data_IF_016071438642
#
_entry.id   IF_016071438642
#
_cell.length_a   1.000
_cell.length_b   1.000
_cell.length_c   1.000
_cell.angle_alpha   90.00
_cell.angle_beta   90.00
_cell.angle_gamma   90.00
#
_symmetry.space_group_name_H-M   'P 1'
#
loop_
_entity.id
_entity.type
_entity.pdbx_description
1 polymer ?
#
# COMPACT_ATOMS: atom_id res chain seq x y z
N UNK A 1 -19.27 -10.40 -23.62
CA UNK A 1 -21.03 -10.56 -23.56
C UNK A 1 -21.37 -10.67 -22.09
N UNK A 2 -21.15 -9.48 -21.57
CA UNK A 2 -21.61 -9.37 -19.95
C UNK A 2 -23.15 -9.87 -19.94
N UNK A 3 -23.38 -10.97 -19.60
CA UNK A 3 -24.89 -11.62 -19.23
C UNK A 3 -25.75 -10.11 -19.08
N UNK A 4 -26.71 -9.72 -19.37
CA UNK A 4 -28.05 -8.87 -18.94
C UNK A 4 -28.61 -9.00 -18.26
N UNK A 5 -28.40 -10.40 -17.47
CA UNK A 5 -28.61 -10.73 -15.81
C UNK A 5 -27.87 -9.86 -14.56
N UNK A 6 -26.76 -9.68 -14.88
CA UNK A 6 -25.35 -9.17 -14.18
C UNK A 6 -25.05 -8.16 -13.79
N UNK A 7 -25.57 -6.89 -14.37
CA UNK A 7 -25.62 -5.61 -14.55
C UNK A 7 -25.93 -4.82 -13.88
N UNK A 8 -26.00 -5.25 -12.22
CA UNK A 8 -25.92 -4.43 -10.78
C UNK A 8 -24.58 -5.47 -10.06
N UNK A 9 -23.42 -5.94 -9.86
CA UNK A 9 -23.07 -6.53 -9.32
C UNK A 9 -21.97 -5.30 -8.76
N UNK A 10 -21.23 -5.72 -7.33
CA UNK A 10 -20.67 -4.42 -7.11
C UNK A 10 -18.82 -4.57 -8.07
N UNK A 11 -18.74 -5.56 -8.41
CA UNK A 11 -17.59 -5.52 -9.12
C UNK A 11 -17.96 -4.80 -10.65
N UNK A 12 -19.13 -5.07 -11.37
CA UNK A 12 -19.64 -4.17 -12.66
C UNK A 12 -19.59 -2.91 -12.26
N UNK A 13 -20.47 -2.81 -11.23
CA UNK A 13 -20.79 -1.10 -10.84
C UNK A 13 -18.86 -0.29 -10.76
N UNK A 14 -18.16 -0.97 -10.14
CA UNK A 14 -16.54 -0.69 -10.48
C UNK A 14 -16.30 -0.62 -11.82
N UNK A 15 -15.79 -1.37 -12.42
CA UNK A 15 -15.75 -1.81 -13.51
C UNK A 15 -16.52 -0.57 -15.00
N UNK A 16 -17.82 -0.12 -14.18
CA UNK A 16 -18.22 0.74 -15.30
C UNK A 16 -17.92 2.27 -14.90
N UNK A 17 -17.58 2.53 -13.69
CA UNK A 17 -17.35 3.56 -13.16
C UNK A 17 -15.62 3.92 -13.54
N UNK A 18 -14.55 2.96 -14.23
CA UNK A 18 -13.53 2.81 -14.21
C UNK A 18 -13.76 3.47 -15.97
N UNK A 19 -14.68 2.16 -16.76
CA UNK A 19 -14.99 2.83 -17.78
C UNK A 19 -15.52 3.96 -18.37
N UNK A 20 -16.54 4.60 -17.64
CA UNK A 20 -16.86 6.07 -17.73
C UNK A 20 -15.40 7.16 -17.60
N UNK A 21 -14.94 6.92 -16.35
CA UNK A 21 -13.92 7.68 -16.24
C UNK A 21 -12.67 8.21 -17.52
N UNK A 22 -12.55 6.59 -17.94
CA UNK A 22 -11.73 6.25 -19.15
C UNK A 22 -12.26 7.65 -20.13
N UNK A 23 -13.50 7.59 -20.42
CA UNK A 23 -14.47 7.94 -21.50
C UNK A 23 -14.68 9.91 -20.90
N UNK A 24 -14.09 9.94 -19.72
CA UNK A 24 -14.43 11.65 -19.15
C UNK A 24 -15.86 11.85 -18.79
N UNK A 25 -16.21 10.42 -18.60
CA UNK A 25 -17.67 10.72 -18.49
C UNK A 25 -18.15 11.08 -16.91
N UNK A 26 -17.94 11.79 -16.41
CA UNK A 26 -17.61 12.06 -14.70
C UNK A 26 -19.29 11.87 -13.88
N UNK A 27 -20.10 12.48 -14.51
CA UNK A 27 -21.90 12.56 -14.11
C UNK A 27 -21.87 10.82 -13.76
N UNK A 28 -21.48 10.35 -14.78
CA UNK A 28 -22.06 8.77 -15.03
C UNK A 28 -20.85 8.05 -13.75
N UNK A 29 -19.72 8.44 -13.76
CA UNK A 29 -18.95 7.81 -12.45
C UNK A 29 -19.50 8.45 -11.31
N UNK A 30 -20.17 9.33 -11.02
CA UNK A 30 -20.74 9.75 -9.64
C UNK A 30 -21.75 8.94 -9.17
N UNK A 31 -22.77 8.63 -10.45
CA UNK A 31 -24.12 7.93 -10.21
C UNK A 31 -23.95 6.36 -9.72
N UNK A 32 -22.67 6.10 -10.27
CA UNK A 32 -21.89 4.43 -10.39
C UNK A 32 -21.60 4.11 -9.20
N UNK A 33 -20.43 4.87 -8.65
CA UNK A 33 -20.19 5.20 -7.11
C UNK A 33 -20.93 5.23 -5.99
N UNK A 34 -21.99 6.27 -6.21
CA UNK A 34 -22.72 6.60 -5.46
C UNK A 34 -23.80 5.12 -5.37
N UNK A 35 -24.54 4.42 -6.50
CA UNK A 35 -25.00 3.19 -6.38
C UNK A 35 -24.33 2.51 -5.51
N UNK A 36 -23.11 1.56 -5.87
CA UNK A 36 -22.04 0.99 -5.39
C UNK A 36 -21.83 1.18 -4.08
N UNK A 37 -21.89 2.15 -3.28
CA UNK A 37 -21.90 2.93 -1.85
C UNK A 37 -22.98 2.51 -0.88
N UNK A 38 -24.46 2.78 -2.10
CA UNK A 38 -25.61 2.64 -1.13
C UNK A 38 -25.87 0.94 -0.94
N UNK A 39 -25.39 0.23 -2.27
CA UNK A 39 -25.37 -1.88 -2.01
C UNK A 39 -24.21 -2.29 -0.53
N UNK A 40 -23.20 -1.49 -0.86
CA UNK A 40 -22.14 -1.64 0.27
C UNK A 40 -21.75 -0.77 1.32
N UNK A 41 -22.89 -0.28 2.23
CA UNK A 41 -22.26 0.86 3.12
C UNK A 41 -21.49 0.70 4.02
N UNK A 42 -21.26 -0.61 4.19
CA UNK A 42 -20.11 -1.14 5.16
C UNK A 42 -18.49 -0.97 4.23
N UNK A 43 -18.79 -1.39 3.23
CA UNK A 43 -17.24 -1.85 2.34
C UNK A 43 -16.74 -0.92 2.60
N UNK A 44 -15.12 -1.14 2.64
CA UNK A 44 -14.26 0.19 2.85
C UNK A 44 -13.45 0.87 1.49
N UNK A 45 -13.94 -0.24 0.40
CA UNK A 45 -13.07 0.80 -0.94
C UNK A 45 -14.55 1.09 -2.08
N UNK A 46 -15.90 0.70 -1.44
CA UNK A 46 -16.81 1.74 -1.56
C UNK A 46 -16.89 2.93 -1.27
N UNK A 47 -16.83 3.01 0.39
CA UNK A 47 -16.70 4.32 0.98
C UNK A 47 -15.54 5.32 0.42
N UNK A 48 -14.55 4.38 0.03
CA UNK A 48 -12.89 5.35 -0.12
C UNK A 48 -13.41 6.26 -1.97
N UNK A 49 -14.32 4.92 -2.40
CA UNK A 49 -14.17 5.57 -4.18
C UNK A 49 -15.61 6.88 -4.24
N UNK A 50 -16.64 6.89 -3.01
CA UNK A 50 -17.51 7.62 -2.74
C UNK A 50 -17.10 9.00 -2.21
N UNK A 51 -16.41 8.51 -1.40
CA UNK A 51 -15.02 9.81 -0.52
C UNK A 51 -15.03 10.68 -1.29
N UNK A 52 -14.00 9.88 -2.21
CA UNK A 52 -13.17 10.70 -3.05
C UNK A 52 -13.56 11.47 -4.53
N UNK A 53 -15.01 10.78 -4.74
CA UNK A 53 -15.86 11.65 -6.15
C UNK A 53 -16.15 12.56 -5.18
N UNK A 54 -16.68 12.65 -4.46
CA UNK A 54 -17.08 13.97 -3.71
C UNK A 54 -16.06 14.91 -3.34
N UNK A 55 -14.78 14.84 -2.89
CA UNK A 55 -13.91 15.48 -2.34
C UNK A 55 -12.81 15.69 -3.22
N UNK A 56 -12.43 14.86 -4.49
CA UNK A 56 -11.63 15.43 -5.23
C UNK A 56 -10.78 16.51 -5.83
N UNK A 57 -11.66 17.58 -5.36
CA UNK A 57 -11.47 18.74 -5.50
C UNK A 57 -10.90 19.99 -4.70
N UNK A 58 -10.99 19.21 -3.60
CA UNK A 58 -10.56 19.70 -2.13
C UNK A 58 -9.48 20.20 -1.99
N UNK A 59 -8.72 21.00 -1.34
CA UNK A 59 -7.28 21.58 -0.94
C UNK A 59 -6.89 19.97 0.07
N UNK A 60 -5.50 19.82 0.29
CA UNK A 60 -5.28 18.72 1.02
C UNK A 60 -5.62 18.63 2.74
N UNK A 61 -6.05 19.91 3.08
CA UNK A 61 -6.19 20.18 4.52
C UNK A 61 -7.68 20.14 4.46
N UNK A 62 -8.32 20.67 3.69
CA UNK A 62 -10.15 20.00 3.81
C UNK A 62 -10.17 18.67 3.57
N UNK A 63 -9.51 18.25 2.23
CA UNK A 63 -9.76 16.77 2.38
C UNK A 63 -9.30 15.86 3.22
N UNK A 64 -8.04 16.50 4.39
CA UNK A 64 -7.89 15.43 5.30
C UNK A 64 -9.04 15.69 6.56
N UNK A 65 -9.38 16.88 6.99
CA UNK A 65 -10.79 17.26 7.72
C UNK A 65 -12.27 16.11 7.23
N UNK A 66 -12.59 16.41 6.46
CA UNK A 66 -13.19 15.58 5.58
C UNK A 66 -13.15 14.23 5.61
N UNK A 67 -12.29 13.16 5.56
CA UNK A 67 -11.56 12.22 5.21
C UNK A 67 -11.78 11.68 6.69
N UNK A 68 -10.86 12.37 7.76
CA UNK A 68 -10.87 12.34 9.21
C UNK A 68 -12.73 11.65 9.78
N UNK A 69 -13.48 12.91 9.54
CA UNK A 69 -15.20 13.27 9.94
C UNK A 69 -15.80 11.68 8.98
N UNK A 70 -15.45 11.45 8.31
CA UNK A 70 -16.22 10.72 7.17
C UNK A 70 -15.87 9.08 7.95
N UNK A 71 -14.68 8.90 7.92
CA UNK A 71 -14.04 7.90 8.27
C UNK A 71 -14.19 7.18 9.90
N UNK A 72 -13.94 7.95 10.66
CA UNK A 72 -13.75 7.63 12.22
C UNK A 72 -14.88 7.28 12.92
N UNK A 73 -16.02 7.33 12.29
CA UNK A 73 -17.08 6.44 13.34
C UNK A 73 -17.49 5.25 12.32
N UNK A 74 -17.40 5.04 11.16
CA UNK A 74 -17.68 3.93 10.18
C UNK A 74 -17.59 2.69 10.57
N UNK A 75 -18.48 2.00 10.81
CA UNK A 75 -18.33 0.36 11.06
C UNK A 75 -18.04 -0.12 9.44
N UNK A 76 -16.80 -0.29 8.96
CA UNK A 76 -16.03 -1.19 7.69
C UNK A 76 -15.57 -2.54 7.51
N UNK A 77 -16.19 -2.65 6.48
CA UNK A 77 -16.18 -4.37 6.01
C UNK A 77 -14.98 -4.08 5.26
N UNK A 78 -13.47 -4.79 5.65
CA UNK A 78 -12.22 -4.70 5.00
C UNK A 78 -12.18 -5.58 3.88
N UNK A 79 -13.02 -6.48 3.60
CA UNK A 79 -12.15 -7.88 2.50
C UNK A 79 -12.06 -7.17 1.48
N UNK A 80 -12.80 -6.03 1.10
CA UNK A 80 -12.45 -5.37 -0.24
C UNK A 80 -11.00 -5.16 -0.53
N UNK A 81 -10.30 -5.01 0.73
CA UNK A 81 -8.94 -4.37 0.82
C UNK A 81 -7.83 -5.81 0.65
N UNK A 82 -8.53 -6.79 1.81
CA UNK A 82 -7.57 -7.69 1.95
C UNK A 82 -7.52 -8.45 0.88
N UNK A 83 -8.23 -8.92 0.25
CA UNK A 83 -9.01 -9.95 -0.95
C UNK A 83 -8.13 -9.34 -2.35
N UNK A 84 -8.23 -8.13 -2.01
CA UNK A 84 -8.11 -6.97 -3.51
C UNK A 84 -6.37 -6.86 -3.45
N UNK A 85 -6.67 -6.17 -4.76
CA UNK A 85 -4.80 -5.74 -5.67
C UNK A 85 -4.49 -4.95 -4.54
N UNK A 86 -2.71 -4.73 -4.78
CA UNK A 86 -2.09 -3.89 -3.54
C UNK A 86 -2.35 -2.54 -3.55
N UNK A 87 -2.79 -2.16 -4.67
CA UNK A 87 -2.75 -0.87 -4.59
C UNK A 87 -3.84 -0.12 -4.00
N UNK A 88 -5.10 -0.63 -3.72
CA UNK A 88 -6.49 -1.24 -2.65
C UNK A 88 -5.96 -0.86 -1.59
N UNK A 89 -4.79 -1.45 -1.32
CA UNK A 89 -4.43 -1.54 0.22
C UNK A 89 -3.41 -0.36 0.38
N UNK A 90 -2.55 -0.05 -0.54
CA UNK A 90 -1.88 1.45 -0.30
C UNK A 90 -3.09 2.34 -0.50
N UNK A 91 -3.39 2.44 -1.45
CA UNK A 91 -4.63 3.64 -1.14
C UNK A 91 -5.22 4.15 0.21
N UNK A 92 -5.68 2.96 0.42
CA UNK A 92 -6.43 3.12 1.70
C UNK A 92 -4.86 3.33 3.12
N UNK A 93 -4.25 2.79 3.25
CA UNK A 93 -3.45 3.50 4.23
C UNK A 93 -2.90 4.22 4.19
N UNK A 94 -2.47 5.44 2.94
CA UNK A 94 -2.36 6.73 2.61
C UNK A 94 -3.62 7.77 3.03
N UNK A 95 -4.79 7.13 2.64
CA UNK A 95 -6.03 7.92 3.34
C UNK A 95 -6.18 7.68 4.33
N UNK A 96 -5.83 6.92 5.31
CA UNK A 96 -5.77 7.21 6.53
C UNK A 96 -4.61 7.56 7.06
N UNK A 97 -3.77 8.00 6.83
CA UNK A 97 -2.46 8.82 7.05
C UNK A 97 -2.89 9.76 6.98
N UNK A 98 -3.05 10.48 5.45
CA UNK A 98 -3.65 11.80 5.61
C UNK A 98 -4.86 12.47 6.51
N UNK A 99 -5.87 11.47 6.75
CA UNK A 99 -6.76 11.97 7.97
C UNK A 99 -6.28 11.44 8.95
N UNK A 100 -5.11 11.07 9.36
CA UNK A 100 -4.87 11.08 10.72
C UNK A 100 -5.60 10.18 11.71
N UNK A 101 -5.82 8.89 11.02
CA UNK A 101 -6.31 7.58 11.65
C UNK A 101 -5.59 6.61 11.45
N UNK A 102 -4.46 6.58 11.38
CA UNK A 102 -3.43 5.50 11.61
C UNK A 102 -3.75 4.50 12.87
N UNK A 103 -3.45 5.25 13.83
CA UNK A 103 -2.97 4.93 15.27
C UNK A 103 -4.46 4.08 15.29
N UNK A 104 -5.63 4.68 15.30
CA UNK A 104 -6.74 4.16 15.19
C UNK A 104 -7.11 2.96 15.04
N UNK A 105 -6.54 2.71 13.18
CA UNK A 105 -6.78 1.44 12.36
C UNK A 105 -5.82 0.71 13.08
N UNK A 106 -4.42 0.95 12.93
CA UNK A 106 -3.99 0.14 13.74
C UNK A 106 -4.12 -0.87 14.63
N UNK A 107 -5.11 -0.21 15.29
CA UNK A 107 -5.78 -0.80 16.78
C UNK A 107 -6.93 -1.43 16.24
N UNK A 108 -7.70 -0.92 15.38
CA UNK A 108 -8.85 -1.84 14.51
C UNK A 108 -8.23 -3.42 14.09
N UNK A 109 -7.08 -3.19 13.42
CA UNK A 109 -6.34 -4.49 12.52
C UNK A 109 -5.70 -5.84 13.79
N UNK A 110 -4.84 -4.74 14.64
CA UNK A 110 -4.43 -5.80 15.70
C UNK A 110 -5.66 -6.50 16.33
N UNK A 111 -6.68 -5.54 17.17
CA UNK A 111 -7.76 -6.55 17.44
C UNK A 111 -8.60 -7.76 16.72
N UNK A 112 -8.73 -7.55 15.00
CA UNK A 112 -9.00 -8.45 14.07
C UNK A 112 -8.13 -9.46 13.74
N UNK A 113 -7.16 -9.41 14.26
CA UNK A 113 -5.84 -10.25 14.04
C UNK A 113 -5.76 -11.24 15.41
N UNK A 114 -6.21 -10.73 16.53
CA UNK A 114 -6.88 -11.39 18.15
C UNK A 114 -8.16 -12.13 18.19
N UNK A 115 -8.56 -11.86 17.23
CA UNK A 115 -10.24 -12.27 17.01
C UNK A 115 -9.99 -13.59 16.25
N UNK A 116 -9.27 -13.48 15.00
CA UNK A 116 -9.41 -13.95 13.86
C UNK A 116 -8.72 -15.40 14.37
N UNK A 117 -9.22 -16.53 14.91
CA UNK A 117 -8.65 -17.69 14.68
C UNK A 117 -7.60 -18.26 13.51
N UNK A 118 -8.01 -17.86 12.21
CA UNK A 118 -6.74 -18.06 11.01
C UNK A 118 -6.36 -16.65 10.90
N UNK A 119 -4.84 -16.73 10.77
CA UNK A 119 -4.28 -14.97 10.44
C UNK A 119 -4.02 -15.01 9.14
N UNK A 120 -5.00 -14.37 8.99
CA UNK A 120 -4.72 -13.16 7.54
C UNK A 120 -3.86 -13.15 6.80
N UNK A 121 -3.17 -13.21 5.33
CA UNK A 121 -2.28 -13.30 4.95
C UNK A 121 -2.50 -11.39 5.03
N UNK A 122 -3.38 -11.10 4.63
CA UNK A 122 -3.61 -9.49 3.74
C UNK A 122 -3.79 -9.06 4.95
N UNK A 123 -4.97 -9.30 6.23
CA UNK A 123 -4.89 -8.24 7.34
C UNK A 123 -3.40 -8.38 7.59
N UNK A 124 -2.54 -9.39 7.89
CA UNK A 124 -1.29 -8.88 8.21
C UNK A 124 -0.18 -8.07 7.68
N UNK A 125 -0.40 -8.52 6.48
CA UNK A 125 0.31 -7.71 5.13
C UNK A 125 -0.54 -5.94 5.31
N UNK A 126 -1.72 -5.66 5.69
CA UNK A 126 -2.67 -4.14 5.94
C UNK A 126 -2.00 -3.55 7.43
N UNK A 127 -1.43 -4.96 8.36
CA UNK A 127 -1.32 -4.54 9.52
C UNK A 127 0.23 -4.13 9.52
N UNK A 128 1.33 -4.39 8.63
CA UNK A 128 2.05 -4.14 8.60
C UNK A 128 2.92 -3.04 7.40
N UNK A 129 2.14 -2.55 6.86
CA UNK A 129 1.62 -1.51 6.04
C UNK A 129 1.60 -0.12 6.68
N UNK A 130 0.24 -0.16 7.78
CA UNK A 130 -0.15 0.91 8.62
C UNK A 130 1.06 1.24 9.77
N UNK A 131 1.68 -0.01 9.77
CA UNK A 131 2.66 0.10 10.69
C UNK A 131 3.84 0.97 10.17
N UNK A 132 4.42 0.71 8.91
CA UNK A 132 5.46 1.69 8.68
C UNK A 132 5.15 3.23 8.51
N UNK A 133 3.37 3.52 7.97
CA UNK A 133 3.34 4.52 7.87
C UNK A 133 3.50 5.37 9.57
N UNK A 134 2.49 4.86 10.49
CA UNK A 134 2.87 5.11 11.86
C UNK A 134 4.42 4.72 12.74
N UNK A 135 5.76 4.71 11.46
CA UNK A 135 6.79 4.71 12.13
C UNK A 135 7.27 3.85 13.26
N UNK A 136 6.55 2.56 13.36
CA UNK A 136 6.33 1.75 14.24
C UNK A 136 7.01 0.05 13.75
N UNK A 137 8.60 0.33 13.31
CA UNK A 137 9.24 -0.19 12.00
C UNK A 137 9.29 -1.99 12.87
N UNK A 138 9.71 -1.51 14.13
CA UNK A 138 9.84 -3.36 14.51
C UNK A 138 8.60 -3.91 14.81
N UNK A 139 8.00 -3.69 14.89
CA UNK A 139 6.39 -3.84 14.43
C UNK A 139 6.51 -4.39 12.87
N UNK A 140 6.60 -3.65 12.08
CA UNK A 140 5.88 -4.03 10.86
C UNK A 140 7.31 -5.16 10.73
N UNK A 141 8.04 -4.93 10.93
CA UNK A 141 9.84 -5.99 10.58
C UNK A 141 9.32 -7.02 11.06
N UNK A 142 8.88 -7.30 12.18
CA UNK A 142 8.13 -8.55 13.05
C UNK A 142 6.77 -9.35 12.20
N UNK A 143 5.96 -8.20 11.26
CA UNK A 143 4.74 -8.75 10.71
C UNK A 143 5.15 -9.21 9.44
N UNK A 144 6.27 -8.71 8.55
CA UNK A 144 7.03 -8.80 6.57
C UNK A 144 7.77 -10.23 7.29
N UNK A 145 8.16 -10.67 8.51
CA UNK A 145 9.12 -11.78 8.88
C UNK A 145 8.31 -12.60 8.86
N UNK A 146 7.12 -12.69 9.56
CA UNK A 146 6.16 -14.00 9.72
C UNK A 146 5.28 -14.36 8.22
N UNK A 147 5.27 -13.31 7.49
CA UNK A 147 5.03 -12.60 5.77
C UNK A 147 5.89 -13.75 5.27
N UNK A 148 7.27 -13.50 5.41
CA UNK A 148 7.97 -14.32 4.40
C UNK A 148 8.08 -15.76 4.79
N UNK A 149 8.12 -16.11 6.24
CA UNK A 149 8.12 -17.49 6.56
C UNK A 149 6.93 -18.11 7.11
N UNK A 150 5.82 -17.85 7.51
CA UNK A 150 5.11 -18.72 7.64
C UNK A 150 3.89 -18.81 6.45
N UNK A 151 4.10 -17.67 5.35
CA UNK A 151 2.90 -17.48 4.51
C UNK A 151 3.88 -17.65 2.89
N UNK A 152 5.22 -17.84 3.29
CA UNK A 152 6.11 -17.60 2.04
C UNK A 152 6.07 -16.48 1.07
N UNK A 153 5.30 -15.35 1.48
CA UNK A 153 5.45 -14.20 1.04
C UNK A 153 6.67 -13.49 0.32
N UNK A 154 6.91 -14.26 -0.79
CA UNK A 154 8.70 -13.36 -1.36
C UNK A 154 8.53 -12.54 -2.41
N UNK A 155 7.24 -11.96 -3.33
CA UNK A 155 7.39 -11.19 -3.86
C UNK A 155 8.14 -9.35 -3.74
N UNK A 156 8.77 -9.21 -5.25
CA UNK A 156 9.62 -8.13 -4.31
C UNK A 156 9.29 -6.79 -3.35
N UNK A 157 7.79 -6.97 -3.61
CA UNK A 157 7.28 -5.81 -2.86
C UNK A 157 7.18 -5.63 -1.46
N UNK A 158 6.76 -7.31 -0.64
CA UNK A 158 6.91 -7.95 0.23
C UNK A 158 8.19 -7.68 0.87
N UNK A 159 9.14 -8.02 -0.36
CA UNK A 159 10.43 -8.17 0.46
C UNK A 159 11.45 -6.56 0.51
N UNK A 160 10.57 -5.70 -0.47
CA UNK A 160 11.13 -4.23 -0.18
C UNK A 160 10.73 -3.70 0.78
N UNK A 161 9.11 -3.61 0.94
CA UNK A 161 9.13 -2.90 2.54
C UNK A 161 9.20 -4.02 3.31
N UNK A 162 9.54 -5.18 3.84
CA UNK A 162 9.98 -5.79 4.86
C UNK A 162 11.87 -4.82 5.20
N UNK A 163 12.47 -4.77 4.27
CA UNK A 163 13.68 -4.14 4.25
C UNK A 163 13.55 -2.73 4.68
N UNK A 164 12.61 -2.09 4.30
CA UNK A 164 12.26 -0.15 4.91
C UNK A 164 11.89 -0.69 6.27
N UNK A 165 11.34 -1.49 6.93
CA UNK A 165 11.29 -1.79 8.61
C UNK A 165 11.87 -1.83 8.56
N UNK A 166 13.18 -3.05 8.37
CA UNK A 166 14.28 -3.73 8.94
C UNK A 166 14.80 -2.18 8.85
N UNK A 167 15.67 -1.41 7.96
CA UNK A 167 15.93 0.07 7.92
C UNK A 167 15.79 0.49 9.15
N UNK A 168 14.18 1.04 9.30
CA UNK A 168 13.72 2.03 10.37
C UNK A 168 13.87 1.52 11.91
N UNK A 169 13.96 -0.34 12.28
CA UNK A 169 14.01 -0.95 13.26
C UNK A 169 15.65 -0.83 13.38
N UNK A 170 16.94 -0.40 12.79
CA UNK A 170 17.86 -0.56 12.91
C UNK A 170 18.46 -1.39 12.81
N UNK A 171 18.46 -2.29 11.68
CA UNK A 171 18.78 -3.65 11.55
C UNK A 171 19.48 -3.71 10.01
N UNK A 172 20.31 -2.85 9.32
CA UNK A 172 20.74 -2.49 7.95
C UNK A 172 20.91 -3.71 7.32
N UNK A 173 22.04 -5.12 8.17
CA UNK A 173 22.54 -6.08 7.32
C UNK A 173 20.79 -7.17 7.10
N UNK A 174 19.63 -7.07 7.99
CA UNK A 174 18.65 -7.73 7.47
C UNK A 174 18.08 -7.17 6.33
N UNK A 175 18.08 -5.63 6.19
CA UNK A 175 17.28 -4.88 4.84
C UNK A 175 18.37 -5.19 3.99
N UNK A 176 19.82 -5.77 4.07
CA UNK A 176 20.97 -5.74 2.77
C UNK A 176 20.58 -6.99 2.10
N UNK A 177 20.02 -8.42 2.99
CA UNK A 177 19.58 -9.78 3.03
C UNK A 177 18.32 -9.62 1.98
N UNK A 178 17.20 -8.84 2.56
CA UNK A 178 15.69 -9.42 2.02
C UNK A 178 15.82 -8.32 0.64
N UNK A 179 16.85 -7.40 0.48
CA UNK A 179 16.84 -6.44 -0.66
C UNK A 179 17.92 -7.34 -1.55
N UNK A 180 18.73 -7.94 -1.44
CA UNK A 180 19.32 -9.26 -2.21
C UNK A 180 18.60 -10.53 -2.94
N UNK A 181 17.63 -10.61 -1.86
CA UNK A 181 16.50 -11.53 -2.12
C UNK A 181 15.40 -10.69 -3.05
N UNK A 182 15.12 -9.63 -2.92
CA UNK A 182 14.23 -9.46 -3.92
C UNK A 182 14.88 -9.06 -4.66
N UNK A 183 16.08 -8.58 -5.22
CA UNK A 183 17.20 -9.01 -6.78
C UNK A 183 17.06 -9.76 -7.11
N UNK A 184 17.10 -11.05 -6.40
CA UNK A 184 16.71 -12.32 -6.84
C UNK A 184 15.70 -12.62 -7.67
N UNK A 185 14.38 -12.43 -6.88
CA UNK A 185 12.92 -12.69 -7.42
C UNK A 185 12.83 -12.06 -8.90
N UNK A 186 13.34 -10.58 -8.72
CA UNK A 186 13.34 -9.66 -9.98
C UNK A 186 14.66 -9.30 -10.20
N UNK A 187 15.13 -9.56 -11.06
CA UNK A 187 16.55 -9.19 -11.18
C UNK A 187 16.80 -7.31 -12.37
N UNK A 188 15.64 -7.39 -12.72
CA UNK A 188 15.04 -5.50 -13.16
C UNK A 188 14.64 -4.99 -12.30
N UNK A 189 14.47 -4.97 -10.51
CA UNK A 189 13.60 -4.33 -9.56
C UNK A 189 14.81 -3.25 -9.60
N UNK A 190 14.81 -1.92 -10.31
CA UNK A 190 15.61 -0.73 -10.07
C UNK A 190 15.39 -0.60 -8.70
N UNK A 191 14.37 -0.20 -8.06
CA UNK A 191 14.20 0.07 -6.73
C UNK A 191 14.85 -0.62 -5.63
N UNK A 192 14.87 -2.01 -5.10
CA UNK A 192 15.96 -2.53 -4.76
C UNK A 192 17.14 -2.83 -5.14
N UNK A 193 17.83 -2.33 -6.04
CA UNK A 193 19.09 -1.89 -6.33
C UNK A 193 19.62 -0.65 -5.84
N UNK A 194 18.50 0.33 -6.56
CA UNK A 194 18.82 1.74 -5.63
C UNK A 194 19.19 1.53 -4.52
N UNK A 195 18.25 1.06 -3.40
CA UNK A 195 18.22 0.98 -2.52
C UNK A 195 19.21 0.27 -1.65
N UNK A 196 19.84 -0.63 -2.46
CA UNK A 196 20.89 -1.75 -1.83
C UNK A 196 21.91 -0.33 -2.18
N UNK A 197 22.01 -0.07 -2.76
CA UNK A 197 23.25 0.97 -3.11
C UNK A 197 23.47 1.84 -2.05
N UNK A 198 22.14 2.62 -1.61
CA UNK A 198 22.56 3.75 -0.32
C UNK A 198 22.68 3.06 0.97
N UNK A 199 21.97 1.90 1.08
CA UNK A 199 22.78 0.78 2.09
C UNK A 199 23.69 0.47 2.00
N UNK A 200 24.99 0.33 1.26
CA UNK A 200 25.85 -0.33 1.20
C UNK A 200 26.79 0.87 1.14
N UNK A 201 26.69 2.19 0.85
CA UNK A 201 27.08 3.15 1.33
C UNK A 201 26.97 3.47 2.76
N UNK A 202 25.53 3.45 3.23
CA UNK A 202 25.41 3.84 4.96
C UNK A 202 26.55 2.65 5.92
N UNK A 203 26.75 1.71 5.04
CA UNK A 203 27.55 1.20 5.84
C UNK A 203 29.15 0.81 5.53
N UNK A 204 29.35 2.14 4.75
CA UNK A 204 30.47 2.22 4.26
C UNK A 204 31.53 1.12 2.89
N UNK A 205 30.45 0.19 2.61
CA UNK A 205 30.89 -1.33 1.40
C UNK A 205 30.66 -0.11 0.29
N UNK A 206 31.58 1.13 -0.18
CA UNK A 206 31.25 1.75 -1.12
C UNK A 206 31.52 0.97 -2.57
N UNK A 207 32.46 -0.30 -2.60
CA UNK A 207 32.89 -1.19 -3.48
C UNK A 207 31.34 -1.79 -4.34
N UNK A 208 30.55 -2.14 -3.11
CA UNK A 208 28.99 -2.78 -3.72
C UNK A 208 28.08 -1.89 -4.07
N UNK A 209 28.10 -0.87 -3.26
CA UNK A 209 27.62 0.72 -3.18
C UNK A 209 27.36 1.14 -5.15
N UNK A 210 28.82 1.19 -5.50
CA UNK A 210 29.35 1.56 -6.71
C UNK A 210 28.56 0.47 -8.05
N UNK A 211 28.99 -0.56 -7.68
CA UNK A 211 28.09 -1.97 -8.33
C UNK A 211 26.54 -1.46 -8.62
N UNK A 212 25.92 -1.52 -7.54
CA UNK A 212 24.48 -1.54 -7.52
C UNK A 212 24.54 -0.46 -8.31
N UNK A 213 24.80 0.97 -8.55
CA UNK A 213 24.47 1.76 -9.01
C UNK A 213 24.52 2.24 -10.40
N UNK A 214 25.54 1.42 -11.01
CA UNK A 214 25.91 1.22 -12.33
C UNK A 214 25.28 0.85 -12.78
N UNK A 215 24.54 -0.15 -12.69
CA UNK A 215 23.26 -0.80 -12.56
C UNK A 215 21.95 -0.46 -13.40
N UNK A 216 21.93 0.94 -12.81
CA UNK A 216 20.54 1.20 -12.64
C UNK A 216 20.76 2.63 -13.99
N UNK A 217 19.90 3.37 -14.90
CA UNK A 217 19.53 4.00 -15.91
C UNK A 217 19.83 5.65 -15.52
N UNK A 218 20.30 6.07 -15.94
CA UNK A 218 21.65 7.51 -15.56
C UNK A 218 20.28 8.34 -15.21
N UNK A 219 19.23 8.24 -15.70
CA UNK A 219 17.63 9.23 -15.41
C UNK A 219 16.49 8.23 -14.09
N UNK A 220 17.42 7.28 -13.99
CA UNK A 220 16.69 6.57 -12.64
C UNK A 220 16.20 7.74 -11.46
N UNK A 221 14.87 7.52 -11.34
CA UNK A 221 14.19 8.51 -9.97
C UNK A 221 13.52 7.28 -9.18
N UNK A 222 13.99 7.15 -8.03
CA UNK A 222 13.14 6.73 -7.16
C UNK A 222 11.61 6.79 -7.35
N UNK A 223 10.88 6.16 -6.81
CA UNK A 223 9.15 6.49 -6.67
C UNK A 223 9.13 6.62 -4.55
N UNK A 224 10.40 5.88 -4.24
CA UNK A 224 9.91 5.50 -2.75
C UNK A 224 11.30 6.60 -1.76
N UNK A 225 12.55 6.93 -2.58
CA UNK A 225 13.51 7.84 -1.81
C UNK A 225 13.78 8.94 -3.17
N UNK A 226 13.90 10.07 -2.94
CA UNK A 226 14.73 11.15 -3.16
C UNK A 226 16.72 10.83 -3.55
N UNK A 227 16.87 10.14 -4.70
CA UNK A 227 17.58 9.59 -5.05
C UNK A 227 18.51 10.31 -6.29
N UNK A 228 19.32 11.23 -6.14
CA UNK A 228 20.51 11.83 -7.32
C UNK A 228 21.42 10.60 -7.62
N UNK A 229 22.19 10.17 -8.90
CA UNK A 229 22.81 9.15 -9.19
C UNK A 229 23.96 10.28 -9.63
N UNK A 230 23.79 11.96 -9.75
CA UNK A 230 24.58 12.81 -10.48
C UNK A 230 25.71 13.27 -9.13
N UNK A 231 25.18 12.73 -7.76
CA UNK A 231 25.77 13.93 -6.78
C UNK A 231 26.72 12.44 -6.16
N UNK A 232 26.85 11.70 -6.38
CA UNK A 232 27.84 10.30 -5.45
C UNK A 232 29.11 10.07 -6.40
#
# INVERSE_FOLDING_TARGET
YLDETKKDTPLSLIFEAIVAKNNNLNNQVDVKIAKLRSELPEDILANILYFNSLNSNLNIKEYAQNAQIHFKNLKLDYRSVFGGPNIAREFYVNLMHIAGLLNLERQKFKELINVSRAKDEGILQTLAYLDIFAQQYEEAYALYNSLIDDYGAKDTKTLFLAAVAAVGANNPNSAIALLQLSKLTDKNNKESKAALGMLYQEVKNYEAAISQYKTLPNNFKSEFFTFDINNN
#
